data_IF_358727277219
#
_entry.id   IF_358727277219
#
_cell.length_a   1.000
_cell.length_b   1.000
_cell.length_c   1.000
_cell.angle_alpha   90.00
_cell.angle_beta   90.00
_cell.angle_gamma   90.00
#
_symmetry.space_group_name_H-M   'P 1'
#
loop_
_entity.id
_entity.type
_entity.pdbx_description
1 polymer ?
#
# COMPACT_ATOMS: atom_id res chain seq x y z
N UNK A 1 15.18 -1.56 22.14
CA UNK A 1 15.56 -1.60 20.60
C UNK A 1 14.35 -0.64 19.38
N UNK A 2 14.43 0.15 20.04
CA UNK A 2 13.95 1.45 19.12
C UNK A 2 14.10 1.81 17.68
N UNK A 3 13.06 0.96 16.63
CA UNK A 3 14.12 1.38 15.47
C UNK A 3 14.04 2.58 15.09
N UNK A 4 14.72 2.92 14.37
CA UNK A 4 15.08 4.35 13.67
C UNK A 4 13.66 3.96 12.39
N UNK A 5 12.47 5.37 12.87
CA UNK A 5 11.51 5.30 11.56
C UNK A 5 12.00 5.50 10.20
N UNK A 6 12.93 4.98 9.88
CA UNK A 6 13.39 5.53 7.98
C UNK A 6 12.27 4.15 7.25
N UNK A 7 11.74 4.98 6.76
CA UNK A 7 10.03 4.98 5.85
C UNK A 7 10.63 3.96 4.87
N UNK A 8 10.29 2.26 4.83
CA UNK A 8 10.80 1.34 4.29
C UNK A 8 9.82 0.82 3.74
N UNK A 9 10.40 0.10 2.73
CA UNK A 9 9.20 -0.66 1.99
C UNK A 9 8.43 -1.66 3.28
N UNK A 10 9.52 -2.70 4.10
CA UNK A 10 8.59 -3.25 5.08
C UNK A 10 8.17 -2.65 6.19
N UNK A 11 7.83 -2.23 6.43
CA UNK A 11 7.34 -1.22 7.43
C UNK A 11 6.39 -0.44 6.76
N UNK A 12 6.11 -0.33 5.54
CA UNK A 12 4.18 0.00 4.75
C UNK A 12 3.88 -1.71 4.42
N UNK A 13 4.88 -2.06 4.28
CA UNK A 13 4.14 -3.69 3.96
C UNK A 13 3.44 -4.44 5.45
N UNK A 14 4.19 -4.45 6.28
CA UNK A 14 3.70 -4.95 7.70
C UNK A 14 2.59 -4.11 8.13
N UNK A 15 2.35 -2.63 8.05
CA UNK A 15 1.44 -1.94 8.65
C UNK A 15 0.04 -1.98 7.97
N UNK A 16 0.33 -2.20 6.69
CA UNK A 16 -0.71 -2.53 5.48
C UNK A 16 -1.45 -4.15 5.71
N UNK A 17 -0.87 -5.03 6.37
CA UNK A 17 -0.86 -6.54 6.39
C UNK A 17 -1.46 -6.53 7.99
N UNK A 18 -1.43 -5.63 8.78
CA UNK A 18 -1.77 -5.74 10.49
C UNK A 18 -2.94 -4.98 9.85
N UNK A 19 -3.60 -3.61 9.66
CA UNK A 19 -4.46 -3.07 9.82
C UNK A 19 -5.18 -3.09 8.98
N UNK A 20 -5.11 -4.18 7.65
CA UNK A 20 -5.83 -4.13 6.91
C UNK A 20 -6.12 -5.48 6.20
N UNK A 21 -6.32 -6.33 7.61
CA UNK A 21 -5.90 -8.28 6.98
C UNK A 21 -5.73 -8.25 5.15
N UNK A 22 -4.52 -7.98 5.37
CA UNK A 22 -4.12 -8.01 3.62
C UNK A 22 -3.34 -9.54 3.37
N UNK A 23 -4.07 -10.16 2.21
CA UNK A 23 -3.58 -11.28 1.79
C UNK A 23 -1.97 -11.36 1.44
N UNK A 24 -1.80 -9.93 0.37
CA UNK A 24 -0.95 -10.08 -0.38
C UNK A 24 -0.53 -8.26 -0.32
N UNK A 25 0.79 -8.17 0.12
CA UNK A 25 1.11 -6.60 0.09
C UNK A 25 2.65 -6.74 -0.75
N UNK A 26 2.37 -6.02 -2.15
CA UNK A 26 3.73 -5.48 -2.51
C UNK A 26 4.07 -4.22 -2.27
N UNK A 27 5.07 -3.55 -2.20
CA UNK A 27 5.60 -2.16 -2.13
C UNK A 27 6.99 -2.04 -2.83
N UNK A 28 6.79 -1.06 -4.07
CA UNK A 28 8.12 -0.54 -4.67
C UNK A 28 8.38 0.53 -4.60
N UNK A 29 9.51 0.64 -4.64
CA UNK A 29 9.70 1.95 -4.58
C UNK A 29 9.86 2.58 -6.09
N UNK A 30 9.53 3.27 -6.49
CA UNK A 30 9.19 3.91 -8.05
C UNK A 30 9.92 5.47 -8.03
N UNK A 31 10.35 5.69 -6.92
CA UNK A 31 11.35 6.99 -6.74
C UNK A 31 12.02 7.83 -8.26
N UNK A 32 11.32 8.33 -8.84
CA UNK A 32 11.82 8.77 -10.39
C UNK A 32 13.04 9.88 -10.06
N UNK A 33 14.47 9.47 -9.43
CA UNK A 33 15.32 10.18 -9.48
C UNK A 33 15.39 11.01 -8.34
N UNK A 34 16.64 11.28 -7.54
CA UNK A 34 16.79 11.36 -6.25
C UNK A 34 16.37 12.65 -5.41
N UNK A 35 14.87 13.30 -6.15
CA UNK A 35 14.12 14.47 -5.70
C UNK A 35 13.05 14.35 -5.00
N UNK A 36 12.64 13.15 -5.65
CA UNK A 36 10.87 13.27 -5.14
C UNK A 36 11.00 11.62 -4.56
N UNK A 37 10.51 11.13 -3.53
CA UNK A 37 10.15 10.06 -2.94
C UNK A 37 9.10 9.73 -3.58
N UNK A 38 8.31 8.43 -4.43
CA UNK A 38 7.94 7.69 -4.76
C UNK A 38 7.65 6.25 -4.40
N UNK A 39 6.47 6.21 -3.99
CA UNK A 39 6.35 4.41 -3.80
C UNK A 39 5.15 4.58 -4.23
N UNK A 40 4.81 2.76 -4.46
CA UNK A 40 4.15 1.88 -4.97
C UNK A 40 3.21 1.14 -4.16
N UNK A 41 2.12 0.97 -3.61
CA UNK A 41 2.26 -0.30 -3.05
C UNK A 41 0.82 -0.58 -3.90
N UNK A 42 0.57 -1.79 -3.59
CA UNK A 42 -0.07 -3.31 -4.26
C UNK A 42 -0.91 -4.19 -2.94
N UNK A 43 -1.89 -3.55 -2.45
CA UNK A 43 -2.75 -4.36 -1.58
C UNK A 43 -3.95 -5.43 -1.56
N UNK A 44 -3.46 -6.49 -1.56
CA UNK A 44 -5.03 -7.65 -1.58
C UNK A 44 -5.47 -7.76 -1.03
N UNK A 45 -6.60 -7.58 -0.06
CA UNK A 45 -7.14 -8.31 0.89
C UNK A 45 -8.85 -8.31 0.66
N UNK A 46 -9.38 -9.24 1.23
CA UNK A 46 -10.58 -9.88 1.01
C UNK A 46 -11.61 -8.33 1.63
N UNK A 47 -11.10 -7.52 3.21
CA UNK A 47 -11.53 -6.95 3.34
C UNK A 47 -12.51 -5.35 2.70
N UNK A 48 -11.64 -5.61 1.59
CA UNK A 48 -11.91 -4.72 0.25
C UNK A 48 -13.16 -4.91 -0.53
N UNK A 49 -13.89 -6.39 -0.53
CA UNK A 49 -14.92 -6.84 -0.90
C UNK A 49 -16.39 -6.18 -0.46
N UNK A 50 -16.81 -5.40 -1.58
CA UNK A 50 -18.00 -4.48 -0.87
C UNK A 50 -17.88 -3.08 -0.55
N UNK A 51 -16.78 -3.09 -0.32
CA UNK A 51 -15.78 -1.23 -0.04
C UNK A 51 -15.89 -0.68 -1.41
N UNK A 52 -16.27 0.43 -1.31
CA UNK A 52 -16.16 1.35 -2.68
C UNK A 52 -14.55 1.48 -2.90
N UNK A 53 -13.92 2.25 -3.92
CA UNK A 53 -12.52 1.93 -4.25
C UNK A 53 -12.00 3.42 -3.60
N UNK A 54 -12.90 4.95 -3.21
CA UNK A 54 -12.55 5.71 -2.48
C UNK A 54 -12.30 5.20 -1.30
N UNK A 55 -13.45 4.39 -0.45
CA UNK A 55 -13.54 4.15 0.54
C UNK A 55 -11.82 3.24 1.18
N UNK A 56 -11.81 2.20 0.43
CA UNK A 56 -10.22 1.67 0.51
C UNK A 56 -9.04 2.90 0.60
N UNK A 57 -9.29 3.89 0.02
CA UNK A 57 -7.78 4.53 -0.20
C UNK A 57 -8.18 5.43 0.81
N UNK A 58 -9.06 5.63 1.03
CA UNK A 58 -8.96 6.46 2.36
C UNK A 58 -8.68 5.49 3.93
N UNK A 59 -8.87 4.55 4.09
CA UNK A 59 -8.17 3.31 5.07
C UNK A 59 -7.24 3.17 4.59
N UNK A 60 -6.54 3.01 3.88
CA UNK A 60 -4.86 3.35 3.65
C UNK A 60 -4.27 4.55 3.83
N UNK A 61 -4.90 5.69 3.27
CA UNK A 61 -3.95 6.91 3.41
C UNK A 61 -4.19 7.50 4.92
N UNK A 62 -5.43 6.90 5.73
CA UNK A 62 -5.36 7.23 6.71
C UNK A 62 -4.22 6.55 8.02
N UNK A 63 -4.09 5.09 7.94
CA UNK A 63 -3.06 4.23 8.33
C UNK A 63 -1.64 5.04 7.86
N UNK A 64 -1.02 5.76 6.75
CA UNK A 64 0.36 5.29 6.60
C UNK A 64 -0.20 6.99 6.87
N UNK A 65 -0.75 8.02 7.34
CA UNK A 65 -1.09 9.56 7.25
C UNK A 65 0.12 9.76 7.84
N UNK A 66 0.94 9.37 8.03
CA UNK A 66 2.20 10.05 9.22
C UNK A 66 3.31 9.87 7.80
N UNK A 67 3.16 8.87 7.28
CA UNK A 67 4.25 8.30 6.38
C UNK A 67 4.10 9.31 4.82
N UNK A 68 2.66 9.38 4.90
CA UNK A 68 2.38 10.21 3.16
C UNK A 68 3.28 11.56 3.44
N UNK A 69 3.18 11.88 5.15
CA UNK A 69 3.82 13.52 4.95
C UNK A 69 5.38 13.81 4.62
N UNK A 70 6.04 12.83 4.17
CA UNK A 70 7.24 12.45 4.12
C UNK A 70 7.20 12.19 2.77
N UNK A 71 6.34 11.29 1.76
CA UNK A 71 6.40 10.67 0.75
C UNK A 71 5.92 11.66 -0.38
N UNK A 72 6.52 12.14 -1.02
CA UNK A 72 5.63 13.23 -2.50
C UNK A 72 4.73 12.73 -3.03
N UNK A 73 5.10 11.26 -3.28
CA UNK A 73 4.20 10.78 -4.18
C UNK A 73 3.71 9.45 -3.91
N UNK A 74 2.50 9.17 -4.03
CA UNK A 74 2.46 7.64 -3.07
C UNK A 74 1.08 7.04 -4.27
N UNK A 75 1.34 5.88 -4.38
CA UNK A 75 0.46 5.10 -5.57
C UNK A 75 0.09 3.94 -4.96
N UNK A 76 -1.61 3.80 -4.58
CA UNK A 76 -1.78 2.33 -3.63
C UNK A 76 -2.49 1.74 -4.78
N UNK A 77 -2.65 0.49 -5.02
CA UNK A 77 -3.64 -0.04 -5.63
C UNK A 77 -5.00 -1.87 -4.15
N UNK A 78 -5.41 -1.34 -4.54
CA UNK A 78 -6.51 -1.80 -3.57
C UNK A 78 -7.15 -2.87 -3.99
N UNK A 79 -7.23 -4.36 -4.41
CA UNK A 79 -7.71 -4.97 -5.33
C UNK A 79 -8.09 -6.36 -4.03
N UNK A 80 -9.66 -7.22 -4.49
CA UNK A 80 -10.00 -8.15 -3.94
C UNK A 80 -8.75 -9.35 -4.35
N UNK A 81 -8.49 -10.46 -3.52
CA UNK A 81 -8.02 -11.36 -4.20
C UNK A 81 -8.67 -11.67 -5.42
N UNK A 82 -9.95 -11.85 -5.58
CA UNK A 82 -10.75 -12.23 -6.62
C UNK A 82 -10.37 -11.39 -7.92
N UNK A 83 -9.83 -9.94 -7.91
CA UNK A 83 -9.32 -8.81 -8.43
C UNK A 83 -7.81 -9.01 -9.08
N UNK A 84 -7.24 -9.46 -7.93
CA UNK A 84 -5.57 -9.75 -8.36
C UNK A 84 -5.46 -11.18 -9.29
N UNK A 85 -6.05 -11.92 -8.91
CA UNK A 85 -6.34 -13.57 -9.73
C UNK A 85 -6.52 -13.32 -10.68
N UNK A 86 -7.59 -12.19 -11.42
CA UNK A 86 -7.72 -12.18 -12.66
C UNK A 86 -7.02 -11.25 -13.17
N UNK A 87 -6.48 -10.16 -12.48
CA UNK A 87 -5.08 -9.34 -13.08
C UNK A 87 -3.96 -10.47 -13.44
N UNK A 88 -3.37 -11.46 -12.70
CA UNK A 88 -2.77 -11.90 -12.95
C UNK A 88 -3.08 -13.16 -13.86
N UNK A 89 -4.04 -13.64 -14.21
CA UNK A 89 -4.28 -14.90 -14.85
C UNK A 89 -4.57 -14.25 -16.31
N UNK A 90 -5.03 -12.77 -16.43
CA UNK A 90 -4.62 -11.79 -17.58
C UNK A 90 -3.67 -11.38 -18.20
N UNK A 91 -2.54 -11.66 -17.87
CA UNK A 91 -0.93 -11.19 -17.93
C UNK A 91 0.01 -12.00 -18.34
#
# INVERSE_FOLDING_TARGET
>A
MEPSRVLSAEVLRERLLQGLEAEHVEVEDTTPGRCATSFKVLVVSPCFRGKALLQRHRLVNELLAEELKLIHAFEQRTLTPEQWEKEQEAK
#
